data_IF_098660690757
#
_entry.id   IF_098660690757
#
_cell.length_a   1.000
_cell.length_b   1.000
_cell.length_c   1.000
_cell.angle_alpha   90.00
_cell.angle_beta   90.00
_cell.angle_gamma   90.00
#
_symmetry.space_group_name_H-M   'P 1'
#
loop_
_entity.id
_entity.type
_entity.pdbx_description
1 polymer ?
#
# COMPACT_ATOMS: atom_id res chain seq x y z
N UNK A 1 18.45 10.82 -1.16
CA UNK A 1 19.29 12.05 -0.71
C UNK A 1 18.09 12.72 0.44
N UNK A 2 18.93 12.84 1.73
CA UNK A 2 18.50 13.34 2.53
C UNK A 2 19.19 14.70 2.80
N UNK A 3 18.21 16.18 2.63
CA UNK A 3 18.61 17.48 2.46
C UNK A 3 19.41 17.69 3.81
N UNK A 4 20.14 17.55 4.45
CA UNK A 4 20.45 17.68 5.92
C UNK A 4 21.94 18.08 5.63
N UNK A 5 22.48 18.90 6.65
CA UNK A 5 23.59 19.63 6.30
C UNK A 5 23.94 20.07 8.08
N UNK A 6 25.31 19.77 8.81
CA UNK A 6 25.24 19.75 10.22
C UNK A 6 24.25 20.52 11.71
N UNK A 7 23.74 21.84 10.84
CA UNK A 7 22.91 22.42 11.86
C UNK A 7 21.09 22.18 10.92
N UNK A 8 21.16 22.24 9.60
CA UNK A 8 20.17 22.27 8.53
C UNK A 8 19.41 20.85 8.98
N UNK A 9 18.31 20.55 8.94
CA UNK A 9 17.43 19.72 8.68
C UNK A 9 15.98 19.55 7.34
N UNK A 10 16.45 19.73 6.31
CA UNK A 10 15.71 19.40 5.42
C UNK A 10 14.03 18.92 5.41
N UNK A 11 13.34 18.93 5.56
CA UNK A 11 12.26 18.16 5.56
C UNK A 11 11.91 17.83 3.96
N UNK A 12 11.96 18.78 3.07
CA UNK A 12 11.09 18.67 2.11
C UNK A 12 12.67 18.06 1.16
N UNK A 13 11.93 16.64 0.64
CA UNK A 13 12.96 16.34 -0.41
C UNK A 13 12.12 16.44 -1.66
N UNK A 14 12.44 16.86 -2.96
CA UNK A 14 11.89 16.51 -3.67
C UNK A 14 11.91 15.06 -4.53
N UNK A 15 11.16 14.16 -4.25
CA UNK A 15 10.84 12.52 -5.09
C UNK A 15 11.65 12.40 -6.41
N UNK A 16 12.99 11.77 -6.06
CA UNK A 16 13.71 12.09 -6.96
C UNK A 16 13.33 10.50 -8.28
N UNK A 17 12.25 9.87 -7.68
CA UNK A 17 11.72 8.91 -8.10
C UNK A 17 11.73 9.14 -10.14
N UNK A 18 12.45 8.11 -10.94
CA UNK A 18 11.66 7.59 -12.28
C UNK A 18 10.56 7.05 -12.45
N UNK A 19 9.64 7.47 -12.98
CA UNK A 19 8.47 7.25 -13.61
C UNK A 19 7.47 8.39 -14.25
N UNK A 20 6.45 8.22 -14.71
CA UNK A 20 5.24 9.15 -14.61
C UNK A 20 4.45 9.72 -14.16
N UNK A 21 4.27 11.03 -14.13
CA UNK A 21 3.69 11.58 -13.19
C UNK A 21 2.06 11.70 -12.90
N UNK A 22 1.78 11.65 -14.61
CA UNK A 22 -0.13 10.80 -14.55
C UNK A 22 0.08 9.99 -13.42
N UNK A 23 0.56 8.61 -13.96
CA UNK A 23 0.42 7.10 -13.04
C UNK A 23 0.98 7.51 -11.59
N UNK A 24 1.68 8.43 -10.71
CA UNK A 24 1.66 8.33 -9.88
C UNK A 24 0.72 9.06 -9.10
N UNK A 25 -0.09 10.78 -10.28
CA UNK A 25 -1.60 11.02 -9.74
C UNK A 25 -2.36 10.28 -9.67
N UNK A 26 -2.72 9.07 -10.56
CA UNK A 26 -3.90 8.12 -10.90
C UNK A 26 -3.85 7.36 -9.26
N UNK A 27 -2.51 6.81 -8.56
CA UNK A 27 -2.41 5.25 -7.62
C UNK A 27 -2.58 6.69 -6.25
N UNK A 28 -2.07 8.14 -6.39
CA UNK A 28 -2.85 8.65 -5.15
C UNK A 28 -4.18 8.68 -5.36
N UNK A 29 -5.08 9.16 -6.11
CA UNK A 29 -6.56 9.02 -5.92
C UNK A 29 -7.03 8.00 -5.43
N UNK A 30 -6.41 6.84 -6.51
CA UNK A 30 -7.16 5.59 -6.00
C UNK A 30 -6.80 4.86 -4.50
N UNK A 31 -5.57 5.33 -4.19
CA UNK A 31 -5.13 4.98 -2.98
C UNK A 31 -6.09 5.85 -1.49
N UNK A 32 -6.48 7.41 -1.89
CA UNK A 32 -7.54 8.15 -1.25
C UNK A 32 -8.91 7.66 -1.53
N UNK A 33 -9.50 6.99 -2.31
CA UNK A 33 -10.28 6.11 -2.38
C UNK A 33 -10.56 5.14 -1.70
N UNK A 34 -9.63 4.49 -1.77
CA UNK A 34 -9.53 3.35 -1.03
C UNK A 34 -9.78 3.32 1.06
N UNK A 35 -8.97 4.40 1.04
CA UNK A 35 -9.55 4.58 2.63
C UNK A 35 -10.54 5.36 2.65
N UNK A 36 -11.02 5.62 2.23
CA UNK A 36 -12.05 6.60 1.79
C UNK A 36 -13.53 5.82 3.04
N UNK A 37 -14.05 6.46 4.34
CA UNK A 37 -15.39 5.80 4.51
C UNK A 37 -16.76 6.37 3.62
N UNK A 38 -18.21 5.90 3.95
CA UNK A 38 -18.62 5.79 3.16
C UNK A 38 -19.40 6.85 3.99
N UNK A 39 -20.99 7.52 3.59
CA UNK A 39 -21.27 8.65 4.76
C UNK A 39 -21.90 8.26 5.70
N UNK A 40 -22.35 6.36 6.03
CA UNK A 40 -22.30 6.01 7.00
C UNK A 40 -21.43 5.24 7.68
N UNK A 41 -20.04 5.82 7.78
CA UNK A 41 -19.05 5.25 8.22
C UNK A 41 -18.43 3.50 8.12
N UNK A 42 -18.77 3.07 6.88
CA UNK A 42 -18.59 1.98 6.44
C UNK A 42 -17.43 2.05 5.95
N UNK A 43 -16.25 1.13 5.77
CA UNK A 43 -14.81 1.54 5.15
C UNK A 43 -15.53 0.54 3.80
N UNK A 44 -14.44 1.41 2.55
CA UNK A 44 -14.76 1.30 1.38
C UNK A 44 -13.66 -0.15 1.65
N UNK A 45 -12.44 0.19 2.04
CA UNK A 45 -11.48 -1.41 2.16
C UNK A 45 -11.44 -1.55 3.65
N UNK A 46 -11.76 -2.36 4.34
CA UNK A 46 -11.64 -2.49 5.61
C UNK A 46 -10.29 -2.90 6.32
N UNK A 47 -9.56 -3.57 5.27
CA UNK A 47 -7.77 -4.04 5.22
C UNK A 47 -7.30 -2.72 5.40
N UNK A 48 -7.32 -1.87 4.54
CA UNK A 48 -6.48 -0.64 4.11
C UNK A 48 -6.55 0.26 5.11
N UNK A 49 -7.76 0.51 5.39
CA UNK A 49 -8.11 1.23 6.62
C UNK A 49 -7.78 0.73 7.80
N UNK A 50 -7.76 -0.08 7.87
CA UNK A 50 -6.99 -0.38 9.16
C UNK A 50 -5.33 -0.44 9.09
N UNK A 51 -4.96 -0.94 8.22
CA UNK A 51 -3.64 -1.00 8.28
C UNK A 51 -3.26 0.95 8.09
N UNK A 52 -3.63 1.89 7.49
CA UNK A 52 -3.25 3.13 7.45
C UNK A 52 -3.84 3.44 8.93
N UNK A 53 -4.74 3.03 9.92
CA UNK A 53 -5.03 3.58 10.89
C UNK A 53 -4.12 3.05 12.28
N UNK A 54 -3.86 2.41 12.01
CA UNK A 54 -2.67 0.97 13.07
C UNK A 54 -1.23 0.91 12.51
N UNK A 55 -1.01 0.27 11.76
CA UNK A 55 0.41 0.59 11.06
C UNK A 55 0.99 1.64 10.98
N UNK A 56 0.51 3.02 10.10
CA UNK A 56 1.14 3.89 9.97
C UNK A 56 0.91 5.25 10.98
N UNK A 57 -0.09 4.56 12.11
CA UNK A 57 0.24 5.64 13.05
C UNK A 57 1.78 6.25 13.56
N UNK A 58 1.64 7.66 13.73
CA UNK A 58 3.05 8.49 13.90
C UNK A 58 3.59 8.94 12.77
N UNK A 59 3.10 8.56 10.87
CA UNK A 59 3.70 8.92 9.99
C UNK A 59 3.47 10.26 9.54
N UNK A 60 3.90 11.17 8.53
CA UNK A 60 3.08 12.01 8.11
C UNK A 60 2.05 11.35 6.87
N UNK A 61 1.15 12.03 7.21
CA UNK A 61 0.04 12.14 6.31
C UNK A 61 0.50 11.54 5.12
N UNK A 62 1.15 12.52 4.29
CA UNK A 62 1.65 11.74 2.74
C UNK A 62 2.31 10.90 2.33
N UNK A 63 2.86 10.32 3.76
CA UNK A 63 4.75 9.36 3.73
C UNK A 63 3.46 8.53 3.88
N UNK A 64 2.22 7.97 4.62
CA UNK A 64 1.36 6.69 4.72
C UNK A 64 0.54 6.78 3.90
N UNK A 65 0.45 7.94 2.88
CA UNK A 65 -0.08 7.39 1.80
C UNK A 65 0.18 6.88 0.70
N UNK A 66 1.49 7.13 0.19
CA UNK A 66 2.57 6.36 -0.17
C UNK A 66 2.63 5.12 -0.13
N UNK A 67 2.39 4.90 1.34
CA UNK A 67 2.88 3.74 1.82
C UNK A 67 1.79 2.69 1.01
N UNK A 68 0.36 3.19 0.98
CA UNK A 68 -1.10 2.49 0.74
C UNK A 68 -0.93 2.09 -0.68
N UNK A 69 -0.04 3.54 -1.27
CA UNK A 69 0.13 3.09 -3.09
C UNK A 69 1.35 2.24 -3.39
N UNK A 70 1.80 1.90 -2.31
CA UNK A 70 2.92 1.17 -2.86
C UNK A 70 2.37 -0.58 -2.59
N UNK A 71 1.26 -1.07 -1.62
CA UNK A 71 -0.01 -1.61 -1.54
C UNK A 71 -0.60 -2.10 -2.77
N UNK A 72 -1.23 -1.57 -2.87
CA UNK A 72 -1.54 -1.20 -4.34
C UNK A 72 -1.45 -1.60 -5.40
N UNK A 73 -0.29 -1.04 -5.55
CA UNK A 73 0.72 -1.59 -7.09
C UNK A 73 1.35 -3.22 -7.07
N UNK A 74 1.70 -3.15 -5.58
CA UNK A 74 1.39 -4.90 -5.68
C UNK A 74 0.61 -5.58 -5.79
N UNK A 75 -0.71 -5.23 -5.51
CA UNK A 75 -2.01 -5.98 -5.93
C UNK A 75 -1.96 -6.32 -6.86
N UNK A 76 -1.89 -4.74 -7.88
CA UNK A 76 -2.21 -4.83 -9.53
C UNK A 76 -1.28 -5.59 -10.08
N UNK A 77 -0.15 -5.59 -9.56
CA UNK A 77 0.87 -6.50 -10.10
C UNK A 77 0.80 -8.17 -9.87
N UNK A 78 0.14 -8.43 -8.86
CA UNK A 78 -0.31 -10.24 -8.56
C UNK A 78 -1.50 -10.08 -9.27
N UNK A 79 -2.79 -9.39 -9.40
CA UNK A 79 -3.41 -9.89 -10.57
C UNK A 79 -2.75 -10.17 -12.12
N UNK A 80 -2.23 -9.44 -12.18
CA UNK A 80 -1.79 -9.42 -14.03
C UNK A 80 -0.81 -10.55 -13.56
N UNK A 81 0.43 -10.83 -12.49
CA UNK A 81 1.19 -12.20 -13.14
C UNK A 81 0.44 -13.61 -12.63
N UNK A 82 -0.65 -13.16 -11.84
CA UNK A 82 -1.37 -14.82 -11.86
C UNK A 82 -2.35 -14.63 -12.70
N UNK A 83 -2.59 -13.68 -13.51
CA UNK A 83 -4.44 -14.08 -14.15
C UNK A 83 -5.90 -14.29 -13.40
N UNK A 84 -5.25 -13.91 -12.21
CA UNK A 84 -6.88 -14.25 -11.01
C UNK A 84 -7.46 -13.09 -10.79
N UNK A 85 -8.61 -13.41 -10.62
CA UNK A 85 -9.66 -12.24 -10.01
C UNK A 85 -8.92 -11.28 -9.13
N UNK A 86 -9.19 -10.42 -8.56
CA UNK A 86 -8.74 -9.43 -6.88
C UNK A 86 -9.67 -10.12 -6.35
N UNK A 87 -9.17 -10.77 -5.42
CA UNK A 87 -10.24 -10.91 -3.96
C UNK A 87 -9.54 -9.96 -2.74
N UNK A 88 -10.26 -9.52 -1.84
CA UNK A 88 -9.67 -9.43 -0.95
C UNK A 88 -10.12 -10.25 0.41
N UNK A 89 -8.52 -10.21 0.89
CA UNK A 89 -8.20 -11.11 1.98
C UNK A 89 -7.78 -10.96 3.16
N UNK A 90 -7.81 -11.33 4.40
CA UNK A 90 -7.36 -10.37 5.65
C UNK A 90 -6.18 -10.69 5.43
N UNK A 91 -4.90 -10.19 6.12
CA UNK A 91 -3.26 -10.59 6.08
C UNK A 91 -3.67 -11.27 6.93
N UNK A 92 -4.11 -11.60 7.23
CA UNK A 92 -3.66 -13.19 8.74
C UNK A 92 -3.79 -14.57 7.81
N UNK A 93 -5.16 -14.68 6.97
CA UNK A 93 -5.70 -15.89 6.39
C UNK A 93 -4.91 -15.72 5.25
N UNK A 94 -4.61 -14.77 4.53
CA UNK A 94 -3.64 -14.84 3.29
C UNK A 94 -2.09 -15.28 3.83
N UNK A 95 -1.64 -14.70 5.42
CA UNK A 95 0.04 -15.53 5.43
C UNK A 95 -0.12 -17.01 5.73
N UNK A 96 -1.40 -17.58 6.17
CA UNK A 96 -1.54 -18.83 6.19
C UNK A 96 -1.57 -19.69 5.20
N UNK A 97 -2.44 -19.39 4.03
CA UNK A 97 -2.08 -19.51 2.85
C UNK A 97 -0.97 -20.09 2.22
N UNK A 98 -0.37 -18.81 2.35
CA UNK A 98 1.08 -18.74 1.87
C UNK A 98 1.57 -19.50 2.37
N UNK A 99 1.70 -20.10 3.50
CA UNK A 99 2.76 -20.89 4.08
C UNK A 99 2.29 -22.35 3.65
N UNK A 100 1.25 -22.52 3.63
CA UNK A 100 0.51 -24.21 3.32
C UNK A 100 1.00 -24.37 1.64
N UNK A 101 0.82 -23.34 0.62
CA UNK A 101 1.47 -23.48 -0.88
C UNK A 101 2.68 -23.90 -0.75
N UNK A 102 2.98 -23.27 0.34
CA UNK A 102 4.82 -23.58 0.24
C UNK A 102 5.27 -25.01 0.54
N UNK A 103 4.40 -25.71 1.97
CA UNK A 103 4.67 -26.79 1.92
C UNK A 103 4.33 -27.94 1.36
N UNK A 104 3.01 -27.28 0.19
CA UNK A 104 2.88 -28.26 -0.96
C UNK A 104 3.52 -29.04 -1.75
N UNK A 105 4.34 -27.32 -2.17
CA UNK A 105 5.06 -27.05 -3.28
C UNK A 105 6.56 -27.98 -2.76
N UNK A 106 6.97 -28.10 -1.87
CA UNK A 106 8.13 -28.44 -1.00
C UNK A 106 7.93 -30.15 -0.70
N UNK A 107 6.79 -30.49 -1.14
CA UNK A 107 6.61 -32.23 -0.87
C UNK A 107 6.05 -32.72 -2.05
N UNK A 108 5.66 -31.93 -3.22
CA UNK A 108 5.73 -32.34 -4.37
C UNK A 108 7.09 -32.60 -5.43
#
# INVERSE_FOLDING_TARGET
>A
SVNQSGKFQGNQCKISKRGTRIGRRALYSAALASIRCTRNGTPINGVLLEYYKVNLQGKKAKVALVAIMHKLINYIFAVLRNQTPFELRNPKIHKQMFLENISQNNVA
#
